data_IF_070249516093
#
_entry.id   IF_070249516093
#
_cell.length_a   1.000
_cell.length_b   1.000
_cell.length_c   1.000
_cell.angle_alpha   90.00
_cell.angle_beta   90.00
_cell.angle_gamma   90.00
#
_symmetry.space_group_name_H-M   'P 1'
#
loop_
_entity.id
_entity.type
_entity.pdbx_description
1 polymer ?
#
# COMPACT_ATOMS: atom_id res chain seq x y z
N UNK A 1 5.75 1.25 3.68
CA UNK A 1 4.66 0.86 4.52
C UNK A 1 4.13 -0.03 5.17
N UNK A 2 4.39 0.31 6.15
CA UNK A 2 4.19 -1.14 7.55
C UNK A 2 2.21 -1.13 7.87
N UNK A 3 1.97 -2.07 7.52
CA UNK A 3 0.63 -3.21 8.06
C UNK A 3 0.54 -3.52 9.17
N UNK A 4 1.03 -3.46 10.75
CA UNK A 4 1.07 -3.86 11.49
C UNK A 4 -0.46 -3.76 12.09
N UNK A 5 -1.63 -3.20 11.88
CA UNK A 5 -2.19 -3.16 12.44
C UNK A 5 -3.70 -4.13 12.55
N UNK A 6 -4.08 -4.50 13.78
CA UNK A 6 -5.22 -5.56 14.06
C UNK A 6 -6.08 -5.63 13.28
N UNK A 7 -6.50 -4.48 12.50
CA UNK A 7 -7.67 -3.49 12.22
C UNK A 7 -7.40 -2.69 11.17
N UNK A 8 -7.56 -2.26 10.20
CA UNK A 8 -8.11 -1.52 9.24
C UNK A 8 -9.17 -0.26 9.68
N UNK A 9 -8.73 1.12 9.72
CA UNK A 9 -10.27 2.27 9.72
C UNK A 9 -9.52 3.25 8.67
N UNK A 10 -10.46 3.59 8.18
CA UNK A 10 -10.81 4.94 7.00
C UNK A 10 -9.13 5.81 7.21
N UNK A 11 -8.90 6.62 8.60
CA UNK A 11 -7.80 7.69 8.66
C UNK A 11 -6.51 6.66 8.02
N UNK A 12 -6.76 5.77 8.88
CA UNK A 12 -4.89 4.86 8.46
C UNK A 12 -4.91 4.88 6.71
N UNK A 13 -6.44 4.58 6.07
CA UNK A 13 -6.54 4.23 4.68
C UNK A 13 -6.30 5.48 3.91
N UNK A 14 -6.69 6.15 4.04
CA UNK A 14 -6.89 7.83 3.81
C UNK A 14 -5.00 8.36 3.61
N UNK A 15 -4.50 7.97 4.79
CA UNK A 15 -2.67 8.43 5.22
C UNK A 15 -1.67 7.83 3.94
N UNK A 16 -2.38 6.26 3.99
CA UNK A 16 -1.70 5.14 3.26
C UNK A 16 -2.18 5.85 1.13
N UNK A 17 -3.30 6.15 1.08
CA UNK A 17 -3.70 6.29 -0.05
C UNK A 17 -2.95 7.70 -0.53
N UNK A 18 -2.93 8.91 0.46
CA UNK A 18 -2.21 9.61 0.50
C UNK A 18 -0.16 9.55 0.04
N UNK A 19 0.10 8.97 0.43
CA UNK A 19 1.77 8.50 0.40
C UNK A 19 1.97 7.92 -0.57
N UNK A 20 0.87 7.22 -1.39
CA UNK A 20 1.50 6.23 -2.60
C UNK A 20 1.38 7.27 -3.50
N UNK A 21 0.29 8.25 -3.44
CA UNK A 21 -0.23 9.19 -4.53
C UNK A 21 1.16 9.96 -4.44
N UNK A 22 1.76 10.51 -3.19
CA UNK A 22 2.90 10.98 -3.39
C UNK A 22 3.88 10.46 -3.71
N UNK A 23 4.10 9.43 -3.47
CA UNK A 23 5.19 8.33 -4.23
C UNK A 23 5.42 8.26 -5.61
N UNK A 24 4.25 8.59 -5.72
CA UNK A 24 3.83 8.04 -8.12
C UNK A 24 3.83 9.75 -8.54
N UNK A 25 4.22 10.81 -7.47
CA UNK A 25 4.02 11.78 -8.22
C UNK A 25 2.20 12.23 -8.89
N UNK A 26 1.63 11.48 -8.12
CA UNK A 26 -0.17 11.69 -8.86
C UNK A 26 -0.75 12.89 -7.48
N UNK A 27 -1.13 14.03 -7.93
CA UNK A 27 -1.90 14.77 -7.21
C UNK A 27 -3.21 14.79 -7.56
N UNK A 28 -4.43 14.24 -6.68
CA UNK A 28 -5.69 14.08 -6.41
C UNK A 28 -5.95 15.15 -5.31
N UNK A 29 -7.24 15.37 -5.70
CA UNK A 29 -7.71 16.57 -4.86
C UNK A 29 -8.65 15.83 -3.55
N UNK A 30 -8.59 16.59 -2.00
CA UNK A 30 -9.35 15.79 -1.07
C UNK A 30 -10.67 14.76 -1.46
N UNK A 31 -11.57 15.51 -1.92
CA UNK A 31 -12.94 15.13 -2.40
C UNK A 31 -12.36 13.91 -3.35
N UNK A 32 -11.42 13.65 -4.27
CA UNK A 32 -10.90 12.15 -4.90
C UNK A 32 -10.12 11.40 -4.01
N UNK A 33 -9.75 11.52 -3.05
CA UNK A 33 -9.08 10.46 -2.42
C UNK A 33 -9.60 10.09 -1.26
N UNK A 34 -10.80 10.56 -0.88
CA UNK A 34 -12.18 10.69 0.16
C UNK A 34 -13.08 9.39 -0.60
N UNK A 35 -13.56 10.17 -1.85
CA UNK A 35 -14.17 8.74 -2.64
C UNK A 35 -13.49 7.58 -2.91
N UNK A 36 -12.14 7.37 -2.89
CA UNK A 36 -11.57 6.64 -3.41
C UNK A 36 -11.94 5.09 -1.99
N UNK A 37 -11.15 6.05 -0.63
CA UNK A 37 -11.40 5.32 0.46
C UNK A 37 -12.55 5.18 1.22
N UNK A 38 -13.93 5.81 0.40
CA UNK A 38 -15.00 5.18 0.95
C UNK A 38 -15.74 4.16 0.19
N UNK A 39 -15.44 4.40 -1.18
CA UNK A 39 -15.82 3.23 -2.03
C UNK A 39 -14.71 2.02 -1.72
N UNK A 40 -13.71 2.27 -1.27
CA UNK A 40 -12.93 0.83 -0.88
C UNK A 40 -13.39 -0.02 0.50
N UNK A 41 -13.81 0.93 1.60
CA UNK A 41 -14.36 0.71 2.68
C UNK A 41 -15.54 0.04 2.10
N UNK A 42 -16.68 0.13 1.64
CA UNK A 42 -17.70 -0.21 0.96
C UNK A 42 -17.81 -1.72 0.95
N UNK A 43 -16.66 -1.65 -0.04
CA UNK A 43 -16.43 -3.06 -0.44
C UNK A 43 -15.48 -3.98 0.42
N UNK A 44 -14.77 -3.83 1.35
CA UNK A 44 -14.28 -4.37 2.01
C UNK A 44 -14.70 -4.59 3.61
N UNK A 45 -15.26 -3.21 4.26
CA UNK A 45 -16.21 -3.55 5.43
C UNK A 45 -17.21 -4.23 4.83
N UNK A 46 -17.60 -5.36 5.14
CA UNK A 46 -18.82 -6.23 5.13
C UNK A 46 -19.70 -6.43 6.15
N UNK A 47 -19.25 -6.31 6.98
CA UNK A 47 -20.20 -6.05 8.21
C UNK A 47 -20.74 -4.64 8.67
N UNK A 48 -20.29 -3.23 8.25
CA UNK A 48 -20.20 -2.42 8.18
C UNK A 48 -20.07 -1.21 9.75
N UNK A 49 -18.80 -1.91 9.98
CA UNK A 49 -18.44 -1.81 11.30
C UNK A 49 -17.76 -0.51 11.67
N UNK A 50 -17.06 -0.10 10.25
CA UNK A 50 -16.43 0.80 10.39
C UNK A 50 -14.63 0.72 10.47
N UNK A 51 -14.81 -0.39 10.50
CA UNK A 51 -13.09 -1.00 10.43
C UNK A 51 -13.24 -2.05 9.48
N UNK A 52 -11.52 -2.87 9.02
CA UNK A 52 -11.75 -3.96 7.96
C UNK A 52 -10.78 -4.74 8.77
N UNK A 53 -11.61 -6.11 9.23
CA UNK A 53 -10.85 -7.19 10.17
C UNK A 53 -9.98 -7.92 9.50
N UNK A 54 -9.23 -9.10 9.49
CA UNK A 54 -8.17 -9.88 8.91
C UNK A 54 -9.24 -10.98 7.92
N UNK A 55 -10.16 -11.19 8.43
CA UNK A 55 -10.90 -12.24 7.29
C UNK A 55 -11.80 -11.15 6.39
N UNK A 56 -12.36 -10.35 6.35
CA UNK A 56 -12.89 -9.00 5.60
C UNK A 56 -11.46 -8.42 4.31
N UNK A 57 -10.24 -8.38 4.96
CA UNK A 57 -9.14 -8.19 4.23
C UNK A 57 -9.22 -9.42 3.54
N UNK A 58 -9.00 -10.76 4.30
CA UNK A 58 -8.69 -11.77 3.29
C UNK A 58 -9.54 -12.10 2.37
N UNK A 59 -10.80 -12.07 2.29
CA UNK A 59 -12.12 -12.06 1.45
C UNK A 59 -12.02 -10.86 0.20
N UNK A 60 -11.71 -9.77 0.94
CA UNK A 60 -11.14 -8.94 -0.12
C UNK A 60 -10.10 -9.06 -1.43
N UNK A 61 -8.98 -9.20 -0.49
CA UNK A 61 -7.76 -9.39 -1.51
C UNK A 61 -7.56 -10.41 -2.41
N UNK A 62 -8.61 -11.41 -2.08
CA UNK A 62 -8.61 -12.73 -2.67
C UNK A 62 -9.48 -12.55 -3.93
N UNK A 63 -10.56 -11.55 -3.99
CA UNK A 63 -11.14 -11.12 -5.20
C UNK A 63 -10.31 -10.09 -5.94
N UNK A 64 -9.44 -9.28 -5.41
CA UNK A 64 -8.59 -8.56 -6.52
C UNK A 64 -7.27 -8.97 -6.21
N UNK A 65 -6.49 -10.12 -6.69
CA UNK A 65 -5.05 -10.46 -6.43
C UNK A 65 -4.08 -9.73 -6.23
N UNK A 66 -4.30 -8.61 -7.65
CA UNK A 66 -3.28 -7.52 -7.96
C UNK A 66 -2.75 -6.77 -6.87
N UNK A 67 -3.92 -6.60 -5.60
CA UNK A 67 -3.28 -5.79 -4.20
C UNK A 67 -2.50 -6.24 -3.95
N UNK A 68 -2.01 -7.88 -3.67
CA UNK A 68 -0.55 -8.72 -3.47
C UNK A 68 0.24 -8.19 -3.86
N UNK A 69 0.29 -7.63 -5.24
CA UNK A 69 1.84 -7.86 -6.16
C UNK A 69 3.10 -7.07 -5.61
N UNK A 70 2.50 -5.91 -4.62
CA UNK A 70 3.85 -4.98 -3.70
C UNK A 70 4.06 -6.25 -2.50
N UNK A 71 3.06 -6.77 -1.82
CA UNK A 71 3.84 -7.88 -0.78
C UNK A 71 4.25 -8.97 -1.68
N UNK A 72 4.78 -9.39 -2.56
CA UNK A 72 5.20 -10.22 -3.45
C UNK A 72 6.94 -9.84 -3.96
N UNK A 73 7.86 -10.38 -3.43
CA UNK A 73 8.98 -9.92 -4.17
C UNK A 73 9.58 -11.28 -4.80
N UNK A 74 9.31 -11.47 -6.08
CA UNK A 74 9.66 -12.40 -6.88
C UNK A 74 11.49 -12.81 -7.12
N UNK A 75 12.41 -12.05 -7.00
CA UNK A 75 13.55 -12.26 -6.28
C UNK A 75 14.29 -13.00 -5.13
N UNK A 76 12.80 -13.27 -4.28
CA UNK A 76 13.20 -13.91 -3.17
C UNK A 76 13.43 -15.13 -3.56
N UNK A 77 12.58 -16.09 -4.45
CA UNK A 77 12.47 -17.23 -5.22
C UNK A 77 14.43 -17.32 -5.44
N UNK A 78 15.20 -16.57 -6.28
CA UNK A 78 16.56 -17.04 -6.85
C UNK A 78 17.61 -16.31 -5.57
N UNK A 79 17.21 -16.08 -4.75
CA UNK A 79 18.30 -15.53 -3.61
C UNK A 79 19.63 -16.45 -3.72
N UNK A 80 19.42 -17.94 -3.30
CA UNK A 80 20.71 -18.67 -3.99
C UNK A 80 21.13 -18.65 -4.70
N UNK A 81 20.60 -17.97 -6.08
CA UNK A 81 21.59 -18.11 -7.40
C UNK A 81 22.26 -16.55 -7.46
N UNK A 82 21.64 -15.47 -7.33
CA UNK A 82 22.12 -14.65 -7.42
C UNK A 82 21.51 -13.26 -6.23
N UNK A 83 22.48 -12.79 -5.69
CA UNK A 83 22.13 -11.43 -4.97
C UNK A 83 21.73 -10.21 -5.40
N UNK A 84 20.64 -10.31 -5.50
CA UNK A 84 20.42 -8.77 -6.23
C UNK A 84 21.33 -7.26 -5.95
N UNK A 85 21.98 -6.71 -7.17
CA UNK A 85 22.86 -5.47 -6.20
C UNK A 85 21.55 -4.67 -5.80
N UNK A 86 22.05 -4.40 -4.71
CA UNK A 86 21.35 -2.92 -3.75
C UNK A 86 22.39 -1.98 -3.65
N UNK A 87 21.77 -0.58 -4.89
CA UNK A 87 22.63 0.18 -4.72
C UNK A 87 21.99 1.50 -3.88
N UNK A 88 22.39 2.16 -2.83
CA UNK A 88 22.00 2.74 -1.84
C UNK A 88 21.91 4.41 -2.37
N UNK A 89 21.08 5.00 -3.17
CA UNK A 89 20.70 5.83 -3.52
C UNK A 89 20.14 7.03 -2.55
N UNK A 90 21.83 7.83 -1.73
CA UNK A 90 21.65 8.34 -0.77
C UNK A 90 21.60 9.52 -0.74
N UNK A 91 21.11 10.21 -2.08
CA UNK A 91 20.72 11.50 -2.22
C UNK A 91 21.17 12.56 -2.02
N UNK A 92 22.45 12.36 -1.51
CA UNK A 92 23.44 13.54 -1.59
C UNK A 92 24.09 14.13 -2.81
N UNK A 93 23.34 14.94 -3.12
CA UNK A 93 23.69 15.71 -4.36
C UNK A 93 25.35 15.95 -4.04
N UNK A 94 26.57 15.29 -4.45
CA UNK A 94 27.34 15.80 -4.60
C UNK A 94 27.85 17.14 -5.43
N UNK A 95 27.48 18.43 -4.54
CA UNK A 95 27.54 19.39 -5.58
C UNK A 95 29.29 19.54 -5.46
N UNK A 96 29.69 19.45 -6.71
CA UNK A 96 31.28 20.01 -6.85
C UNK A 96 31.70 21.13 -6.35
N UNK A 97 32.67 21.05 -5.50
CA UNK A 97 33.48 22.25 -5.14
C UNK A 97 34.50 22.96 -6.06
#
# INVERSE_FOLDING_TARGET
MRILLSWLKKPHLYEMVLAILNESDLLLSDEAVEQIVDQTFKQADLNSDGKIDPDEWKAFASKNPALLKNMTLPYLKDITMAFPSFVLNSGVDDEEL
#
